data_IF_739498002296
#
_entry.id   IF_739498002296
#
_cell.length_a   1.000
_cell.length_b   1.000
_cell.length_c   1.000
_cell.angle_alpha   90.00
_cell.angle_beta   90.00
_cell.angle_gamma   90.00
#
_symmetry.space_group_name_H-M   'P 1'
#
loop_
_entity.id
_entity.type
_entity.pdbx_description
1 polymer ?
#
# COMPACT_ATOMS: atom_id res chain seq x y z
N UNK A 1 -9.01 54.29 38.87
CA UNK A 1 -7.21 54.00 38.98
C UNK A 1 -7.60 52.15 38.98
N UNK A 2 -7.34 51.29 37.75
CA UNK A 2 -6.19 50.24 37.87
C UNK A 2 -6.51 49.33 38.96
N UNK A 3 -7.14 47.97 38.47
CA UNK A 3 -6.76 46.94 37.72
C UNK A 3 -8.04 46.05 37.42
N UNK A 4 -7.91 45.25 36.36
CA UNK A 4 -8.42 44.81 35.39
C UNK A 4 -8.47 42.81 36.15
N UNK A 5 -10.03 42.55 35.98
CA UNK A 5 -9.45 40.99 35.94
C UNK A 5 -8.81 40.35 35.24
N UNK A 6 -7.93 39.12 35.79
CA UNK A 6 -7.56 37.96 35.24
C UNK A 6 -8.50 37.15 35.07
N UNK A 7 -9.01 36.49 33.95
CA UNK A 7 -9.26 35.66 33.39
C UNK A 7 -8.93 34.20 33.08
N UNK A 8 -8.51 33.25 33.48
CA UNK A 8 -7.60 32.27 33.62
C UNK A 8 -7.95 30.98 32.38
N UNK A 9 -8.07 31.36 31.29
CA UNK A 9 -8.70 30.39 30.38
C UNK A 9 -7.72 28.80 30.55
N UNK A 10 -8.45 28.09 31.06
CA UNK A 10 -7.46 26.50 31.26
C UNK A 10 -7.93 26.38 29.91
N UNK A 11 -6.99 26.00 28.72
CA UNK A 11 -7.08 25.07 27.87
C UNK A 11 -6.35 23.79 28.15
N UNK A 12 -6.95 22.86 28.77
CA UNK A 12 -6.76 21.24 29.03
C UNK A 12 -7.09 21.04 27.14
N UNK A 13 -5.64 20.54 26.85
CA UNK A 13 -5.29 20.21 25.48
C UNK A 13 -5.01 18.70 26.23
N UNK A 14 -6.46 17.65 25.62
CA UNK A 14 -6.24 16.77 25.82
C UNK A 14 -6.22 15.98 24.57
N UNK A 15 -4.28 15.48 24.86
CA UNK A 15 -3.63 14.95 23.79
C UNK A 15 -4.08 13.55 23.83
N UNK A 16 -5.72 13.38 22.83
CA UNK A 16 -6.10 12.02 22.41
C UNK A 16 -5.27 11.57 21.92
N UNK A 17 -4.40 10.78 22.53
CA UNK A 17 -3.14 9.33 21.95
C UNK A 17 -3.83 8.51 20.85
N UNK A 18 -4.48 8.82 19.62
CA UNK A 18 -5.15 8.22 18.53
C UNK A 18 -3.69 6.67 18.81
N UNK A 19 -4.32 5.69 19.48
CA UNK A 19 -3.29 4.50 19.10
C UNK A 19 -3.41 4.08 17.46
N UNK A 20 -2.91 5.12 16.54
CA UNK A 20 -2.72 4.46 15.37
C UNK A 20 -2.13 3.19 15.04
N UNK A 21 -2.58 2.23 14.61
CA UNK A 21 -1.92 1.24 14.29
C UNK A 21 -0.75 1.06 13.42
N UNK A 22 0.06 0.14 13.78
CA UNK A 22 1.51 0.69 12.96
C UNK A 22 1.28 -0.09 11.97
N UNK A 23 1.33 0.95 10.61
CA UNK A 23 1.70 0.62 9.71
C UNK A 23 3.11 0.14 8.98
N UNK A 24 3.07 -1.39 8.91
CA UNK A 24 4.63 -1.65 8.54
C UNK A 24 4.29 -1.45 7.15
N UNK A 25 5.59 -0.18 7.09
CA UNK A 25 6.15 0.32 5.83
C UNK A 25 6.75 -0.93 5.20
N UNK A 26 6.75 -1.53 3.81
CA UNK A 26 7.27 -2.15 2.68
C UNK A 26 8.57 -0.94 2.63
N UNK A 27 9.65 -1.23 3.43
CA UNK A 27 10.50 -0.66 2.98
C UNK A 27 11.34 -1.13 1.44
N UNK A 28 10.91 -0.42 0.94
CA UNK A 28 10.94 -0.66 -0.47
C UNK A 28 10.95 0.45 -1.20
N UNK A 29 12.37 0.63 -2.16
CA UNK A 29 13.03 1.83 -2.79
C UNK A 29 12.50 1.76 -4.43
N UNK A 30 12.85 2.26 -4.92
CA UNK A 30 12.95 2.63 -6.51
C UNK A 30 14.51 2.61 -7.08
N UNK A 31 14.99 1.87 -7.58
CA UNK A 31 16.35 1.27 -7.90
C UNK A 31 16.40 0.19 -7.04
N UNK A 32 15.71 -0.31 -5.91
CA UNK A 32 16.12 -1.75 -5.45
C UNK A 32 15.66 -2.80 -6.52
N UNK A 33 16.55 -3.98 -6.50
CA UNK A 33 16.02 -5.17 -7.26
C UNK A 33 15.28 -5.99 -6.40
N UNK A 34 14.22 -7.09 -6.69
CA UNK A 34 13.66 -7.45 -6.12
C UNK A 34 13.28 -8.71 -6.72
N UNK A 35 12.79 -10.12 -5.93
CA UNK A 35 12.63 -10.97 -6.35
C UNK A 35 11.20 -11.63 -5.89
N UNK A 36 10.91 -12.69 -6.56
CA UNK A 36 9.47 -13.08 -6.76
C UNK A 36 9.38 -14.70 -6.07
N UNK A 37 8.75 -14.89 -4.97
CA UNK A 37 8.01 -16.84 -4.86
C UNK A 37 6.61 -16.81 -5.50
N UNK A 38 6.96 -18.09 -5.82
CA UNK A 38 5.56 -18.81 -6.18
C UNK A 38 4.81 -19.21 -4.89
N UNK A 39 3.19 -18.87 -4.70
CA UNK A 39 3.23 -18.75 -3.18
C UNK A 39 1.06 -19.63 -3.57
N UNK A 40 0.34 -18.88 -2.37
CA UNK A 40 -0.70 -19.22 -2.65
C UNK A 40 -1.74 -19.20 -3.32
N UNK A 41 -2.30 -20.32 -4.37
CA UNK A 41 -2.79 -19.45 -5.27
C UNK A 41 -2.88 -21.31 -6.19
N UNK A 42 -4.11 -21.10 -7.43
CA UNK A 42 -4.16 -22.78 -8.38
C UNK A 42 -4.54 -22.15 -9.67
N UNK A 43 -4.66 -20.78 -10.05
CA UNK A 43 -4.70 -20.11 -10.99
C UNK A 43 -3.73 -19.29 -11.76
N UNK A 44 -3.79 -18.99 -13.10
CA UNK A 44 -2.52 -17.95 -13.31
C UNK A 44 -2.42 -16.58 -12.99
N UNK A 45 -2.37 -16.23 -11.16
CA UNK A 45 -2.17 -15.54 -10.36
C UNK A 45 -2.37 -16.21 -8.78
N UNK A 46 -2.54 -14.89 -8.10
CA UNK A 46 -2.40 -15.49 -6.46
C UNK A 46 -1.81 -14.45 -5.64
N UNK A 47 -0.87 -15.06 -4.40
CA UNK A 47 -0.23 -14.62 -3.67
C UNK A 47 0.64 -14.89 -4.15
N UNK A 48 1.99 -13.70 -4.14
CA UNK A 48 3.43 -13.46 -4.24
C UNK A 48 3.85 -13.34 -3.18
N UNK A 49 4.92 -13.98 -2.57
CA UNK A 49 6.17 -13.65 -2.08
C UNK A 49 6.75 -12.69 -2.54
N UNK A 50 7.31 -11.68 -2.17
CA UNK A 50 8.62 -10.82 -2.38
C UNK A 50 9.66 -10.32 -1.27
N UNK A 51 10.84 -10.65 -1.85
CA UNK A 51 12.19 -10.70 -1.04
C UNK A 51 13.34 -9.46 -2.25
N UNK A 52 13.73 -8.29 -1.09
CA UNK A 52 15.30 -7.89 -1.23
C UNK A 52 16.38 -8.35 -1.94
N UNK A 53 16.57 -8.17 -2.85
CA UNK A 53 17.86 -8.37 -3.28
C UNK A 53 19.38 -7.62 -2.98
N UNK A 54 20.21 -8.08 -2.58
CA UNK A 54 20.75 -9.50 -2.74
C UNK A 54 20.23 -10.29 -1.57
N UNK A 55 19.24 -10.53 -0.72
CA UNK A 55 18.76 -10.77 0.41
C UNK A 55 17.33 -12.26 -0.06
N UNK A 56 17.88 -13.12 -1.01
CA UNK A 56 16.70 -13.66 -1.77
C UNK A 56 16.03 -14.88 -1.52
N UNK A 57 16.75 -15.16 -0.43
CA UNK A 57 15.71 -16.57 0.39
C UNK A 57 14.45 -15.57 1.91
N UNK A 58 15.10 -14.31 1.99
CA UNK A 58 14.05 -13.48 3.00
C UNK A 58 12.93 -13.17 2.49
N UNK A 59 11.63 -13.76 2.38
CA UNK A 59 10.39 -13.10 2.10
C UNK A 59 10.01 -11.90 3.00
N UNK A 60 9.52 -10.85 2.84
CA UNK A 60 9.44 -9.51 3.45
C UNK A 60 7.94 -9.11 3.31
N UNK A 61 6.97 -9.46 2.61
CA UNK A 61 5.89 -9.28 2.17
C UNK A 61 5.37 -10.32 1.39
N UNK A 62 4.07 -10.17 1.62
CA UNK A 62 2.84 -10.60 0.38
C UNK A 62 2.11 -9.71 -0.69
N UNK A 63 2.11 -9.96 -1.70
CA UNK A 63 1.76 -8.94 -2.85
C UNK A 63 0.57 -10.11 -3.74
N UNK A 64 -0.20 -9.47 -4.62
CA UNK A 64 -0.72 -9.77 -5.66
C UNK A 64 -0.88 -8.83 -6.98
N UNK A 65 -1.27 -10.10 -8.55
CA UNK A 65 -0.75 -8.78 -9.47
C UNK A 65 -2.02 -7.99 -9.53
N UNK A 66 -1.51 -6.93 -10.51
CA UNK A 66 -2.71 -5.74 -10.94
C UNK A 66 -3.13 -6.10 -12.17
N UNK A 67 -2.33 -6.56 -12.84
CA UNK A 67 -2.65 -6.84 -14.97
C UNK A 67 -2.86 -8.26 -14.74
N UNK A 68 -3.79 -8.71 -16.07
CA UNK A 68 -3.91 -10.31 -16.24
C UNK A 68 -2.55 -10.88 -17.26
N UNK A 69 -2.74 -9.57 -17.97
CA UNK A 69 -1.67 -10.06 -19.10
C UNK A 69 -0.10 -9.52 -19.11
N UNK A 70 0.09 -9.37 -17.80
CA UNK A 70 1.65 -9.29 -17.56
C UNK A 70 2.13 -10.25 -16.51
N UNK A 71 3.68 -10.45 -16.46
CA UNK A 71 3.93 -11.45 -16.21
C UNK A 71 5.12 -11.99 -14.85
N UNK A 72 5.31 -12.06 -14.33
CA UNK A 72 6.29 -12.61 -13.26
C UNK A 72 7.36 -13.68 -13.81
N UNK A 73 8.18 -13.83 -13.18
CA UNK A 73 8.89 -14.96 -13.07
C UNK A 73 9.70 -15.09 -11.36
N UNK A 74 10.10 -16.53 -10.87
CA UNK A 74 10.36 -16.36 -9.76
C UNK A 74 11.83 -17.11 -9.58
N UNK A 75 12.52 -16.47 -10.64
CA UNK A 75 14.01 -16.31 -10.69
C UNK A 75 14.84 -15.35 -9.51
N UNK A 76 16.27 -16.23 -8.99
CA UNK A 76 16.87 -15.11 -8.30
C UNK A 76 17.67 -13.72 -8.55
N UNK A 77 17.47 -13.50 -9.79
CA UNK A 77 18.02 -12.70 -10.65
C UNK A 77 16.85 -11.43 -10.46
N UNK A 78 16.21 -11.76 -10.65
CA UNK A 78 14.27 -10.82 -9.75
C UNK A 78 14.58 -9.88 -11.21
N UNK A 79 13.94 -8.47 -10.27
CA UNK A 79 13.30 -7.36 -11.46
C UNK A 79 13.91 -5.65 -10.61
N UNK A 80 13.59 -4.98 -11.19
CA UNK A 80 14.15 -3.41 -11.11
C UNK A 80 12.91 -3.18 -11.01
N UNK A 81 12.49 -2.15 -9.78
CA UNK A 81 11.73 -1.55 -8.99
C UNK A 81 12.17 -0.10 -9.46
N UNK A 82 11.42 0.30 -10.28
CA UNK A 82 11.19 1.82 -11.68
C UNK A 82 10.06 2.62 -11.08
N UNK A 83 9.69 2.30 -10.57
CA UNK A 83 8.51 2.92 -9.70
C UNK A 83 7.56 2.22 -8.76
N UNK A 84 6.95 3.43 -7.69
CA UNK A 84 6.60 3.76 -6.80
C UNK A 84 5.17 4.59 -6.57
N UNK A 85 4.33 3.91 -6.77
CA UNK A 85 3.13 5.03 -7.58
C UNK A 85 1.45 4.68 -7.35
N UNK A 86 0.86 5.14 -7.70
CA UNK A 86 -0.60 5.15 -7.33
C UNK A 86 -1.06 4.63 -8.78
N UNK A 87 -0.79 4.69 -9.76
CA UNK A 87 -0.79 4.14 -11.30
C UNK A 87 0.01 2.84 -11.56
N UNK A 88 -0.95 1.85 -12.50
CA UNK A 88 0.20 1.15 -12.96
C UNK A 88 0.37 1.46 -14.55
N UNK A 89 1.87 0.62 -14.50
CA UNK A 89 3.04 1.29 -15.84
C UNK A 89 1.86 0.64 -17.19
N UNK A 90 2.74 1.56 -18.01
CA UNK A 90 2.49 1.00 -19.06
C UNK A 90 0.75 1.34 -19.67
N UNK A 91 -0.38 1.14 -18.55
CA UNK A 91 -1.83 2.00 -18.97
C UNK A 91 -1.73 3.61 -18.35
N UNK A 92 -1.14 3.78 -17.36
CA UNK A 92 -1.27 4.78 -16.53
C UNK A 92 -2.81 4.78 -15.89
N UNK A 93 -3.19 3.41 -15.80
CA UNK A 93 -4.58 3.28 -15.06
C UNK A 93 -4.08 3.47 -13.71
N UNK A 94 -5.19 4.41 -12.76
CA UNK A 94 -5.19 4.23 -11.48
C UNK A 94 -5.37 3.60 -10.75
N UNK A 95 -5.17 3.24 -9.38
CA UNK A 95 -5.14 2.21 -8.57
C UNK A 95 -6.84 2.66 -8.19
N UNK A 96 -7.22 1.23 -8.06
CA UNK A 96 -8.80 1.46 -7.45
C UNK A 96 -8.99 1.47 -5.96
N UNK A 97 -9.43 2.26 -5.57
CA UNK A 97 -9.53 2.68 -3.85
C UNK A 97 -10.31 1.34 -3.15
N UNK A 98 -10.65 0.28 -4.06
CA UNK A 98 -11.76 -0.96 -3.27
C UNK A 98 -10.85 -1.81 -3.60
N UNK A 99 -9.67 -1.68 -4.03
CA UNK A 99 -8.35 -2.42 -4.13
C UNK A 99 -7.42 -2.44 -3.56
N UNK A 100 -7.60 -1.19 -2.98
CA UNK A 100 -6.20 -0.39 -1.56
C UNK A 100 -6.93 -0.89 -0.69
N UNK A 101 -8.46 -0.76 -0.58
CA UNK A 101 -9.34 -1.29 0.90
C UNK A 101 -9.01 -2.93 1.37
N UNK A 102 -8.79 -3.45 0.10
CA UNK A 102 -8.87 -5.03 0.46
C UNK A 102 -7.88 -5.56 0.83
N UNK A 103 -6.71 -5.12 0.20
CA UNK A 103 -5.12 -5.05 0.11
C UNK A 103 -4.98 -4.70 1.59
N UNK A 104 -5.47 -3.38 2.11
CA UNK A 104 -5.22 -3.37 3.63
C UNK A 104 -5.40 -3.98 4.38
N UNK A 105 -6.46 -4.67 4.36
CA UNK A 105 -7.63 -5.41 5.02
C UNK A 105 -6.94 -6.90 5.17
N UNK A 106 -6.07 -7.14 3.84
CA UNK A 106 -5.87 -8.63 3.81
C UNK A 106 -4.01 -7.95 4.69
N UNK A 107 -3.01 -7.48 4.48
CA UNK A 107 -1.92 -7.31 4.99
C UNK A 107 -2.32 -7.22 6.39
N UNK A 108 -3.44 -6.46 6.87
CA UNK A 108 -3.80 -6.19 8.77
C UNK A 108 -4.03 -7.49 8.92
N UNK A 109 -4.28 -9.16 8.26
CA UNK A 109 -5.14 -9.98 8.49
C UNK A 109 -6.16 -10.07 8.94
N UNK A 110 -7.21 -9.22 8.51
CA UNK A 110 -8.38 -8.90 9.04
C UNK A 110 -8.97 -8.91 7.63
N UNK A 111 -8.78 -9.11 6.58
CA UNK A 111 -9.43 -9.70 5.52
C UNK A 111 -10.91 -10.75 6.04
N UNK A 112 -12.30 -10.65 6.02
CA UNK A 112 -13.32 -11.72 6.05
C UNK A 112 -13.41 -12.73 5.65
N UNK A 113 -13.20 -13.69 5.99
CA UNK A 113 -13.13 -15.02 5.22
C UNK A 113 -12.07 -15.44 4.33
N UNK A 114 -11.17 -14.50 4.62
CA UNK A 114 -9.92 -14.84 4.18
C UNK A 114 -9.01 -16.03 4.95
N UNK A 115 -8.38 -17.44 4.34
CA UNK A 115 -8.20 -17.73 4.77
C UNK A 115 -6.40 -17.56 5.26
N UNK A 116 -5.75 -17.46 6.40
CA UNK A 116 -4.63 -16.54 6.75
C UNK A 116 -3.68 -18.22 7.33
N UNK A 117 -4.01 -19.30 7.22
CA UNK A 117 -3.13 -20.53 7.90
C UNK A 117 -2.25 -20.82 6.55
N UNK A 118 -1.27 -20.48 6.72
CA UNK A 118 0.02 -20.95 5.64
C UNK A 118 -0.21 -22.28 4.90
N UNK A 119 -0.13 -22.36 3.68
CA UNK A 119 -0.28 -23.27 2.53
C UNK A 119 -1.33 -24.68 2.88
N UNK A 120 -2.11 -24.38 3.25
CA UNK A 120 -3.85 -24.55 3.51
C UNK A 120 -4.43 -24.75 2.03
N UNK A 121 -5.29 -25.45 1.69
CA UNK A 121 -6.28 -25.56 0.60
C UNK A 121 -7.03 -24.42 0.89
N UNK A 122 -7.91 -23.63 2.07
CA UNK A 122 -8.43 -22.77 2.23
C UNK A 122 -7.75 -21.24 1.87
N UNK A 123 -6.44 -21.13 2.42
CA UNK A 123 -5.23 -19.89 1.59
C UNK A 123 -5.60 -19.95 0.17
N UNK A 124 -5.07 -21.32 -0.47
CA UNK A 124 -5.12 -21.09 -1.76
C UNK A 124 -6.46 -20.79 -2.68
N UNK A 125 -7.56 -21.23 -2.37
CA UNK A 125 -8.80 -21.00 -2.37
C UNK A 125 -8.94 -19.34 -2.13
N UNK A 126 -8.47 -19.03 -1.12
CA UNK A 126 -8.69 -17.52 -0.61
C UNK A 126 -8.16 -16.38 -1.88
N UNK A 127 -6.34 -16.78 -1.93
CA UNK A 127 -5.62 -16.23 -2.51
C UNK A 127 -6.66 -15.92 -4.33
N UNK A 128 -6.87 -17.19 -4.95
CA UNK A 128 -7.45 -17.25 -5.52
C UNK A 128 -8.48 -16.30 -5.98
N UNK A 129 -9.39 -15.88 -4.87
CA UNK A 129 -10.63 -15.45 -5.08
C UNK A 129 -9.96 -13.59 -4.61
N UNK A 130 -9.05 -13.39 -3.83
CA UNK A 130 -8.67 -12.33 -3.86
C UNK A 130 -8.39 -11.81 -5.26
N UNK A 131 -7.39 -12.40 -5.61
CA UNK A 131 -6.94 -11.92 -7.42
C UNK A 131 -7.96 -11.81 -8.39
N UNK A 132 -8.86 -12.54 -8.15
CA UNK A 132 -9.89 -12.55 -9.56
C UNK A 132 -11.07 -11.09 -8.87
N UNK A 133 -11.26 -10.84 -7.65
CA UNK A 133 -11.61 -9.88 -6.81
C UNK A 133 -10.81 -8.53 -7.12
N UNK A 134 -9.47 -8.44 -7.13
CA UNK A 134 -8.56 -7.34 -7.86
C UNK A 134 -9.05 -7.06 -9.03
N UNK A 135 -8.25 -8.28 -9.75
CA UNK A 135 -8.55 -8.38 -11.40
C UNK A 135 -9.63 -7.25 -11.59
N UNK A 136 -11.21 -8.25 -11.26
CA UNK A 136 -12.03 -7.71 -11.48
C UNK A 136 -12.47 -5.72 -11.17
N UNK A 137 -11.96 -5.58 -9.95
CA UNK A 137 -12.11 -4.15 -9.88
C UNK A 137 -10.92 -3.01 -10.50
N UNK A 138 -9.81 -3.43 -11.00
CA UNK A 138 -9.70 -2.78 -11.90
C UNK A 138 -9.37 -2.78 -13.32
N UNK A 139 -10.48 -3.40 -13.73
CA UNK A 139 -11.12 -3.77 -14.71
C UNK A 139 -10.60 -4.64 -15.78
N UNK A 140 -9.54 -5.49 -15.29
CA UNK A 140 -9.01 -6.36 -16.11
C UNK A 140 -9.67 -7.26 -17.11
N UNK A 141 -9.00 -7.52 -18.25
CA UNK A 141 -10.25 -8.17 -19.30
C UNK A 141 -10.34 -9.79 -18.92
N UNK A 142 -11.44 -10.16 -19.08
CA UNK A 142 -12.27 -11.35 -18.73
C UNK A 142 -12.54 -11.75 -17.47
N UNK A 143 -12.27 -10.54 -16.43
CA UNK A 143 -13.04 -10.09 -15.24
C UNK A 143 -14.51 -9.20 -14.89
N UNK A 144 -15.06 -8.60 -16.28
CA UNK A 144 -16.34 -8.15 -16.21
C UNK A 144 -16.98 -8.30 -15.01
N UNK A 145 -17.10 -9.92 -14.84
CA UNK A 145 -18.08 -10.36 -13.72
C UNK A 145 -17.22 -11.47 -12.77
N UNK A 146 -17.42 -11.02 -11.37
CA UNK A 146 -16.99 -12.55 -10.44
C UNK A 146 -18.21 -13.20 -9.71
N UNK A 147 -17.78 -14.26 -9.14
CA UNK A 147 -18.80 -15.11 -8.32
C UNK A 147 -17.56 -15.51 -6.85
N UNK A 148 -19.34 -16.05 -5.88
CA UNK A 148 -18.60 -16.72 -5.10
C UNK A 148 -17.72 -15.84 -4.17
N UNK A 149 -16.84 -15.94 -3.30
CA UNK A 149 -15.91 -15.09 -2.53
C UNK A 149 -15.57 -13.67 -2.90
N UNK A 150 -15.26 -13.74 -4.64
CA UNK A 150 -14.24 -12.71 -4.77
C UNK A 150 -15.64 -11.70 -4.95
N UNK A 151 -17.12 -11.92 -5.93
CA UNK A 151 -17.95 -11.12 -5.57
C UNK A 151 -18.43 -10.35 -3.96
N UNK A 152 -18.38 -10.97 -3.42
CA UNK A 152 -18.26 -10.81 -1.84
C UNK A 152 -17.47 -9.48 -1.38
N UNK A 153 -15.95 -9.93 -1.73
CA UNK A 153 -15.22 -9.03 -1.24
C UNK A 153 -15.22 -7.97 -1.95
N UNK A 154 -15.70 -7.86 -3.58
CA UNK A 154 -16.06 -6.77 -4.22
C UNK A 154 -17.03 -5.61 -3.45
N UNK A 155 -17.87 -6.01 -3.34
CA UNK A 155 -19.45 -5.84 -2.26
C UNK A 155 -19.08 -5.12 -0.93
N UNK A 156 -18.39 -5.85 -0.52
CA UNK A 156 -17.40 -5.36 1.14
C UNK A 156 -16.56 -4.30 0.96
N UNK A 157 -15.88 -4.01 0.21
CA UNK A 157 -14.99 -3.02 -0.73
C UNK A 157 -16.09 -1.64 -0.82
N UNK A 158 -17.09 -1.83 -1.83
CA UNK A 158 -18.06 -0.74 -2.57
C UNK A 158 -18.38 -0.46 -0.98
N UNK A 159 -18.83 -1.38 0.17
CA UNK A 159 -19.60 -0.98 1.55
C UNK A 159 -18.73 -0.08 2.08
N UNK A 160 -17.82 -0.80 1.91
CA UNK A 160 -16.68 0.34 3.00
C UNK A 160 -16.01 1.69 2.93
N UNK A 161 -17.32 2.47 1.11
CA UNK A 161 -16.79 3.58 0.81
C UNK A 161 -15.13 4.16 0.70
N UNK A 162 -14.58 3.93 0.46
CA UNK A 162 -12.76 4.08 0.44
C UNK A 162 -13.24 5.05 -0.75
N UNK A 163 -12.42 6.13 -0.82
CA UNK A 163 -12.22 6.97 -1.79
C UNK A 163 -10.71 7.15 -2.49
N UNK A 164 -10.39 6.89 -1.42
CA UNK A 164 -8.73 6.92 -1.57
C UNK A 164 -7.83 5.76 -1.50
N UNK A 165 -6.36 5.34 -2.32
CA UNK A 165 -5.51 4.47 -1.86
C UNK A 165 -4.68 4.40 -0.77
N UNK A 166 -5.15 5.10 0.17
CA UNK A 166 -4.73 4.88 1.71
C UNK A 166 -2.67 4.71 1.31
N UNK A 167 -1.94 3.85 2.38
CA UNK A 167 -0.95 3.65 2.05
C UNK A 167 -0.65 2.62 0.79
N UNK A 168 -1.49 2.03 0.07
CA UNK A 168 -1.19 1.05 -1.02
C UNK A 168 -0.43 2.18 -2.04
N UNK A 169 0.53 1.08 -2.65
CA UNK A 169 1.03 1.61 -3.74
C UNK A 169 1.42 0.64 -4.80
N UNK A 170 1.29 0.87 -5.77
CA UNK A 170 1.84 -0.05 -7.30
C UNK A 170 3.45 0.18 -7.39
N UNK A 171 3.75 -0.81 -6.87
CA UNK A 171 4.94 -1.22 -7.53
C UNK A 171 5.43 -1.50 -8.96
N UNK A 172 6.10 -0.63 -9.76
CA UNK A 172 6.31 -0.88 -11.02
C UNK A 172 7.97 -1.54 -11.50
N UNK A 173 7.38 -2.67 -12.40
CA UNK A 173 8.49 -3.61 -11.87
C UNK A 173 9.37 -3.36 -13.70
N UNK A 174 10.30 -3.54 -13.65
CA UNK A 174 11.34 -3.93 -15.12
C UNK A 174 11.96 -5.50 -14.81
N UNK A 175 11.96 -5.90 -16.27
CA UNK A 175 12.34 -7.47 -16.40
C UNK A 175 14.14 -7.24 -16.19
N UNK A 176 14.75 -7.52 -15.91
CA UNK A 176 16.30 -7.88 -15.53
C UNK A 176 16.76 -8.53 -16.38
N UNK A 177 16.57 -9.77 -17.00
CA UNK A 177 16.74 -10.90 -17.69
C UNK A 177 15.93 -11.24 -18.85
N UNK A 178 16.39 -12.38 -19.60
CA UNK A 178 15.76 -12.75 -20.69
C UNK A 178 15.27 -12.46 -21.69
N UNK A 179 16.20 -11.45 -22.37
CA UNK A 179 15.85 -10.50 -23.28
C UNK A 179 14.69 -9.79 -23.71
N UNK A 180 14.02 -9.23 -22.20
CA UNK A 180 12.80 -8.88 -22.04
C UNK A 180 13.53 -7.23 -21.02
N UNK A 181 14.72 -7.12 -21.17
CA UNK A 181 16.10 -6.24 -19.71
C UNK A 181 15.36 -4.90 -20.62
N UNK A 182 14.79 -4.07 -19.23
CA UNK A 182 14.24 -2.77 -19.55
C UNK A 182 13.04 -3.06 -19.91
N UNK A 183 11.64 -4.21 -20.34
CA UNK A 183 10.53 -4.16 -20.45
C UNK A 183 9.51 -4.21 -19.15
N UNK A 184 8.95 -3.46 -19.18
CA UNK A 184 7.41 -3.70 -18.15
C UNK A 184 7.30 -5.31 -17.54
N UNK A 185 7.11 -5.67 -16.25
CA UNK A 185 6.93 -6.46 -15.72
C UNK A 185 5.82 -6.25 -15.15
N UNK A 186 4.90 -7.40 -14.40
CA UNK A 186 3.84 -7.24 -13.93
C UNK A 186 3.90 -6.30 -12.55
N UNK A 187 3.06 -5.35 -12.24
CA UNK A 187 2.95 -4.68 -11.15
C UNK A 187 2.20 -5.00 -10.02
N UNK A 188 2.92 -4.70 -8.51
CA UNK A 188 2.06 -5.62 -7.98
C UNK A 188 2.20 -4.95 -6.58
N UNK A 189 1.08 -5.13 -6.04
CA UNK A 189 0.73 -3.80 -4.72
C UNK A 189 1.41 -3.74 -3.34
N UNK A 190 1.79 -3.02 -3.02
CA UNK A 190 2.72 -2.91 -1.47
C UNK A 190 2.04 -1.81 -0.89
N UNK A 191 2.33 -1.95 0.90
CA UNK A 191 1.64 -0.82 1.62
C UNK A 191 3.13 -0.24 1.74
N UNK A 192 3.43 1.30 1.32
CA UNK A 192 4.48 1.83 1.39
C UNK A 192 3.62 3.28 2.21
N UNK A 193 3.84 3.40 3.32
CA UNK A 193 3.48 4.62 3.44
C UNK A 193 4.76 5.66 3.16
N UNK A 194 4.20 6.78 2.33
CA UNK A 194 5.06 7.71 1.57
C UNK A 194 4.79 8.99 2.77
N UNK A 195 6.13 8.83 2.97
CA UNK A 195 6.09 10.17 4.17
C UNK A 195 5.65 11.11 3.36
N UNK A 196 4.73 11.78 3.52
CA UNK A 196 4.15 12.86 2.72
C UNK A 196 5.26 14.23 2.77
N UNK A 197 5.82 13.96 1.21
CA UNK A 197 6.92 14.52 0.88
C UNK A 197 7.12 16.04 1.62
N UNK A 198 6.36 16.95 1.62
CA UNK A 198 6.55 18.59 1.75
C UNK A 198 5.42 18.77 3.24
N UNK A 199 4.46 18.04 3.45
CA UNK A 199 3.35 18.79 4.25
C UNK A 199 3.69 18.95 6.18
N UNK A 200 4.90 17.81 6.60
CA UNK A 200 5.61 18.03 7.34
C UNK A 200 6.48 19.05 7.45
N UNK A 201 7.52 19.09 6.36
CA UNK A 201 8.40 20.13 6.14
C UNK A 201 7.43 21.81 6.65
N UNK A 202 6.55 22.04 5.77
CA UNK A 202 6.06 23.16 5.80
C UNK A 202 5.15 23.34 7.22
N UNK A 203 4.81 22.34 7.93
CA UNK A 203 4.28 21.99 9.58
C UNK A 203 5.42 22.58 10.53
N UNK A 204 6.37 21.95 10.40
CA UNK A 204 7.72 22.24 10.71
C UNK A 204 8.29 23.11 10.82
N UNK A 205 8.18 24.56 9.45
CA UNK A 205 8.73 25.11 9.28
C UNK A 205 7.85 26.10 9.70
N UNK A 206 6.46 26.24 9.65
CA UNK A 206 5.03 26.71 10.13
C UNK A 206 4.89 26.82 11.62
N UNK A 207 5.13 25.88 12.43
CA UNK A 207 5.45 25.80 13.93
C UNK A 207 6.85 26.92 14.33
N UNK A 208 7.68 26.54 13.96
CA UNK A 208 8.77 27.25 13.86
C UNK A 208 8.79 28.41 13.85
N UNK A 209 8.11 29.02 12.98
CA UNK A 209 8.05 30.93 12.24
C UNK A 209 6.83 31.07 13.72
N UNK A 210 6.21 30.33 14.32
CA UNK A 210 4.99 31.12 15.16
C UNK A 210 5.98 31.20 16.72
N UNK A 211 6.80 30.14 16.52
CA UNK A 211 7.59 29.95 18.17
C UNK A 211 8.67 31.08 18.12
N UNK A 212 9.24 31.50 17.17
CA UNK A 212 9.85 32.28 16.78
C UNK A 212 9.30 33.72 16.92
N UNK A 213 8.36 34.02 16.30
CA UNK A 213 7.61 35.47 16.60
C UNK A 213 7.42 35.69 17.96
N UNK A 214 6.34 34.63 18.60
CA UNK A 214 6.42 34.78 19.98
C UNK A 214 7.79 35.54 21.30
N UNK A 215 8.32 34.42 20.93
CA UNK A 215 10.45 34.68 21.37
C UNK A 215 10.87 36.65 21.40
N UNK A 216 10.38 36.97 20.15
CA UNK A 216 10.72 38.39 20.02
C UNK A 216 9.63 39.16 20.65
N UNK A 217 8.14 39.04 20.89
CA UNK A 217 7.19 39.72 21.46
C UNK A 217 7.38 39.85 22.92
N UNK A 218 7.93 39.27 23.98
CA UNK A 218 8.69 38.56 25.00
C UNK A 218 9.43 39.61 25.37
N UNK A 219 10.66 39.85 24.52
CA UNK A 219 11.71 40.60 24.53
C UNK A 219 11.89 42.03 24.32
N UNK A 220 10.58 42.56 23.74
CA UNK A 220 9.72 43.99 23.42
C UNK A 220 9.02 44.78 24.89
N UNK A 221 8.85 44.07 25.67
CA UNK A 221 7.86 44.45 26.86
C UNK A 221 8.65 44.48 28.30
#
# INVERSE_FOLDING_TARGET
>A
MKKLTAILIACAAAFSVIAGGQAFADNIQVGDYVRFFDREGTTDGGEFGLALLPNSSVEILRTFCLQRDEYLDFNAQGFLVTGISTMVMGQGDPLDPRTAYLYTQFRNGTLSNYDYTPNSPGRAASADALQQAIWHLEGEPGYATVTGQAFLWVQEATAAGWTDVGNVRVLNLQWTRNGRDGQGAQDVLILNPVPEPMSMALAGLGLGAVAGLRRRGLQAA
#
